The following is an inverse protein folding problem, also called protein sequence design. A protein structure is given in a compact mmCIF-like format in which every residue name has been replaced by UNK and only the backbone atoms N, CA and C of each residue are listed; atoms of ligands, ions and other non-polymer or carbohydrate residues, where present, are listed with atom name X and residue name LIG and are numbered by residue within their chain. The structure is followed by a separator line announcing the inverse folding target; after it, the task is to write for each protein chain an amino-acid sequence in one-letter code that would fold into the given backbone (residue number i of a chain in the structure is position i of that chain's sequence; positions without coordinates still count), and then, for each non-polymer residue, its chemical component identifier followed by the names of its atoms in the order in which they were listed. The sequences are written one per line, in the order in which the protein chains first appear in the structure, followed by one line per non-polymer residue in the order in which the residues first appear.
data_IF_664163625420
#
_entry.id   IF_664163625420
#
_cell.length_a   1.000
_cell.length_b   1.000
_cell.length_c   1.000
_cell.angle_alpha   90.00
_cell.angle_beta   90.00
_cell.angle_gamma   90.00
#
_symmetry.space_group_name_H-M   'P 1'
#
loop_
_entity.id
_entity.type
_entity.pdbx_description
1 polymer ?
#
# COMPACT_ATOMS: atom_id res chain seq x y z
N UNK A 1 -2.86 -27.36 -6.88
CA UNK A 1 -2.00 -26.65 -8.31
C UNK A 1 -1.95 -25.00 -8.29
N UNK A 2 -0.98 -24.86 -7.40
CA UNK A 2 -1.00 -22.88 -7.01
C UNK A 2 -0.56 -22.32 -8.54
N UNK A 3 -1.10 -21.64 -8.49
CA UNK A 3 -1.14 -20.56 -9.97
C UNK A 3 0.21 -19.73 -8.84
N UNK A 4 1.21 -19.42 -9.41
CA UNK A 4 2.53 -18.45 -9.88
C UNK A 4 1.64 -17.30 -10.30
N UNK A 5 1.86 -16.43 -10.22
CA UNK A 5 1.80 -14.81 -10.68
C UNK A 5 3.15 -14.57 -10.99
N UNK A 6 4.25 -13.86 -11.48
CA UNK A 6 4.49 -13.54 -11.86
C UNK A 6 4.51 -11.93 -11.98
N UNK A 7 4.85 -11.29 -11.23
CA UNK A 7 4.92 -9.60 -11.40
C UNK A 7 6.04 -8.72 -11.76
N UNK A 8 6.22 -8.46 -12.71
CA UNK A 8 7.25 -7.51 -13.21
C UNK A 8 6.53 -5.95 -12.87
N UNK A 9 7.52 -5.62 -12.04
CA UNK A 9 7.66 -4.53 -11.34
C UNK A 9 7.41 -3.16 -12.41
N UNK A 10 6.52 -2.53 -12.13
CA UNK A 10 5.94 -1.28 -13.11
C UNK A 10 6.13 -0.04 -12.24
N UNK A 11 6.65 1.11 -12.57
CA UNK A 11 6.41 2.33 -11.60
C UNK A 11 5.42 2.46 -11.67
N UNK A 12 4.66 2.62 -10.07
CA UNK A 12 3.60 3.24 -10.37
C UNK A 12 2.26 2.74 -9.69
N UNK A 13 2.32 1.40 -9.41
CA UNK A 13 1.04 0.30 -8.58
C UNK A 13 -0.27 -0.05 -9.83
N UNK A 14 0.11 -0.25 -10.43
CA UNK A 14 -0.30 -0.95 -11.74
C UNK A 14 0.24 -2.40 -11.55
N UNK A 15 -0.38 -2.82 -11.30
CA UNK A 15 -0.24 -4.73 -10.81
C UNK A 15 -0.82 -4.68 -12.35
N UNK A 16 -0.16 -5.15 -13.40
CA UNK A 16 -0.33 -6.22 -14.67
C UNK A 16 -0.50 -7.06 -14.43
N UNK A 17 -1.53 -8.27 -14.87
CA UNK A 17 -1.55 -9.49 -14.75
C UNK A 17 -1.06 -9.85 -16.29
N UNK A 18 -0.83 -10.75 -16.44
CA UNK A 18 0.04 -11.53 -17.42
C UNK A 18 -0.89 -12.50 -18.30
N UNK A 19 -2.50 -12.65 -17.70
CA UNK A 19 -3.43 -13.28 -18.46
C UNK A 19 -4.85 -12.12 -17.66
N UNK A 20 -5.90 -12.80 -18.38
CA UNK A 20 -7.44 -12.21 -18.14
C UNK A 20 -7.61 -11.70 -16.90
N UNK A 21 -7.89 -10.56 -16.80
CA UNK A 21 -7.69 -9.15 -15.55
C UNK A 21 -8.79 -9.70 -14.51
N UNK A 22 -7.67 -10.75 -13.06
CA UNK A 22 -8.51 -11.48 -11.95
C UNK A 22 -9.39 -11.34 -11.58
N UNK A 23 -9.97 -12.07 -11.00
CA UNK A 23 -11.91 -11.54 -10.26
C UNK A 23 -11.54 -10.28 -9.50
N UNK A 24 -12.07 -9.68 -9.21
CA UNK A 24 -11.96 -8.31 -8.16
C UNK A 24 -11.39 -9.35 -6.95
N UNK A 25 -10.36 -8.50 -6.39
CA UNK A 25 -9.76 -8.96 -4.89
C UNK A 25 -10.63 -8.82 -4.13
N UNK A 26 -10.87 -9.66 -2.90
CA UNK A 26 -11.88 -9.73 -1.97
C UNK A 26 -11.31 -8.51 -0.73
N UNK A 27 -12.39 -8.21 0.06
CA UNK A 27 -11.81 -7.22 1.02
C UNK A 27 -11.65 -8.34 1.95
N UNK A 28 -10.57 -8.19 3.14
CA UNK A 28 -9.80 -8.99 3.84
C UNK A 28 -11.06 -9.16 5.25
N UNK A 29 -10.95 -10.63 5.69
CA UNK A 29 -11.64 -10.91 7.05
C UNK A 29 -10.67 -12.02 7.57
N UNK A 30 -10.60 -11.58 9.40
CA UNK A 30 -9.48 -12.09 10.02
C UNK A 30 -8.48 -11.51 9.67
N UNK A 31 -7.18 -12.48 10.38
CA UNK A 31 -6.17 -12.07 10.97
C UNK A 31 -5.05 -12.50 9.64
N UNK A 32 -5.83 -12.89 8.45
CA UNK A 32 -4.70 -13.31 8.09
C UNK A 32 -3.78 -12.54 7.28
N UNK A 33 -2.48 -12.28 6.73
CA UNK A 33 -2.53 -11.24 5.88
C UNK A 33 -2.90 -11.14 4.36
N UNK A 34 -3.01 -10.01 4.07
CA UNK A 34 -4.05 -9.36 3.15
C UNK A 34 -3.04 -9.59 1.73
N UNK A 35 -1.42 -9.35 1.85
CA UNK A 35 -0.78 -9.88 0.58
C UNK A 35 0.40 -10.13 1.54
N UNK A 36 1.04 -10.73 0.38
CA UNK A 36 3.00 -10.89 0.60
C UNK A 36 3.66 -10.93 -0.41
N UNK A 37 4.70 -9.81 0.20
CA UNK A 37 5.75 -9.63 -0.99
C UNK A 37 7.10 -10.57 -0.58
N UNK A 38 7.75 -11.38 -1.37
CA UNK A 38 8.98 -12.55 -1.33
C UNK A 38 9.92 -11.56 -2.13
N UNK A 39 10.89 -10.97 -1.70
CA UNK A 39 11.84 -10.47 -2.40
C UNK A 39 13.60 -11.36 -2.14
N UNK A 40 13.71 -11.75 -3.40
CA UNK A 40 14.88 -12.65 -3.69
C UNK A 40 16.49 -12.22 -3.68
N UNK A 41 17.34 -12.11 -3.14
CA UNK A 41 18.71 -11.54 -3.18
C UNK A 41 19.71 -12.95 -3.51
N UNK A 42 20.79 -12.64 -4.33
CA UNK A 42 21.47 -13.71 -4.54
C UNK A 42 22.92 -13.49 -3.26
N UNK A 43 23.55 -13.80 -2.87
CA UNK A 43 24.85 -14.32 -2.00
C UNK A 43 25.59 -12.69 -1.81
N UNK A 44 25.60 -11.80 -3.26
CA UNK A 44 26.82 -10.14 -3.52
C UNK A 44 25.27 -9.19 -2.86
N UNK A 45 23.99 -9.73 -2.49
CA UNK A 45 22.65 -8.75 -1.91
C UNK A 45 21.98 -8.29 -3.90
N UNK A 46 22.10 -8.35 -4.60
CA UNK A 46 21.72 -8.25 -6.22
C UNK A 46 20.31 -8.58 -5.74
N UNK A 47 18.97 -8.44 -6.18
CA UNK A 47 17.66 -8.65 -6.34
C UNK A 47 17.93 -9.43 -7.36
N UNK A 48 17.40 -10.51 -7.59
CA UNK A 48 17.10 -11.68 -8.50
C UNK A 48 15.85 -11.90 -8.48
N UNK A 49 14.74 -11.84 -8.01
CA UNK A 49 13.20 -11.90 -8.24
C UNK A 49 12.46 -11.40 -7.32
N UNK A 50 11.43 -11.16 -7.15
CA UNK A 50 10.03 -11.06 -6.61
C UNK A 50 9.24 -11.83 -6.78
N UNK A 51 7.93 -12.35 -5.55
CA UNK A 51 6.93 -12.90 -5.79
C UNK A 51 6.20 -12.10 -5.01
N UNK A 52 4.97 -12.01 -5.42
CA UNK A 52 3.83 -11.19 -4.57
C UNK A 52 2.51 -12.11 -5.24
N UNK A 53 1.97 -12.61 -4.11
CA UNK A 53 0.87 -13.11 -3.21
C UNK A 53 -0.17 -12.46 -2.59
N UNK A 54 -0.96 -11.97 -3.52
CA UNK A 54 -2.17 -10.92 -3.06
C UNK A 54 -3.76 -11.93 -2.74
N UNK A 55 -4.08 -11.97 -1.37
CA UNK A 55 -5.10 -12.70 -1.01
C UNK A 55 -6.20 -11.54 -1.32
N UNK A 56 -6.23 -10.60 -0.16
CA UNK A 56 -7.52 -9.67 -0.08
C UNK A 56 -6.85 -8.53 0.03
N UNK A 57 -8.10 -7.25 -0.13
CA UNK A 57 -7.50 -5.79 0.57
C UNK A 57 -7.85 -5.44 1.87
N UNK A 58 -6.86 -4.53 1.80
CA UNK A 58 -7.87 -3.68 3.08
C UNK A 58 -9.21 -2.90 2.59
N UNK A 59 -9.94 -3.04 3.94
CA UNK A 59 -11.11 -1.83 3.76
C UNK A 59 -10.33 -0.55 3.90
N UNK A 60 -11.76 0.53 3.30
CA UNK A 60 -11.26 2.00 3.72
C UNK A 60 -11.22 2.45 4.71
N UNK A 61 -11.18 1.79 5.51
CA UNK A 61 -11.37 2.50 6.88
C UNK A 61 -9.99 1.53 7.84
N UNK A 62 -9.01 1.09 7.00
CA UNK A 62 -7.91 0.27 7.41
C UNK A 62 -6.56 0.33 6.70
N UNK A 63 -5.67 0.48 7.23
CA UNK A 63 -3.99 0.60 6.34
C UNK A 63 -3.40 -1.17 6.64
N UNK A 64 -2.25 -1.13 5.50
CA UNK A 64 -2.13 -2.22 5.37
C UNK A 64 -0.34 -1.74 6.95
N UNK A 65 -0.42 -3.06 7.91
CA UNK A 65 0.67 -3.15 8.84
C UNK A 65 1.58 -4.55 8.20
N UNK A 66 2.77 -3.47 8.40
CA UNK A 66 3.71 -4.52 7.54
C UNK A 66 4.27 -5.36 8.44
N UNK A 67 4.82 -6.61 8.24
CA UNK A 67 5.67 -7.62 9.01
C UNK A 67 6.52 -8.10 8.42
N UNK A 68 8.04 -8.16 9.23
CA UNK A 68 9.12 -8.66 7.63
C UNK A 68 10.09 -9.76 8.61
N UNK A 69 9.81 -11.03 7.68
CA UNK A 69 10.65 -12.05 8.26
C UNK A 69 11.91 -11.98 7.00
N UNK A 70 13.00 -12.70 7.98
CA UNK A 70 14.67 -12.31 6.72
C UNK A 70 14.98 -13.59 6.89
N UNK A 71 15.11 -14.70 5.72
CA UNK A 71 15.70 -15.69 6.10
C UNK A 71 16.37 -16.65 4.60
N UNK A 72 17.06 -17.21 5.00
CA UNK A 72 18.01 -18.21 3.60
C UNK A 72 17.18 -19.09 3.00
N UNK A 73 16.71 -19.13 1.68
CA UNK A 73 16.54 -20.44 1.03
C UNK A 73 17.35 -21.10 0.23
N UNK A 74 18.57 -21.78 0.33
CA UNK A 74 18.99 -22.33 -0.73
C UNK A 74 20.09 -21.58 -0.64
N UNK A 75 20.47 -20.72 -1.76
CA UNK A 75 21.48 -20.14 -2.46
C UNK A 75 20.64 -18.64 -2.65
N UNK A 76 19.94 -18.57 -2.02
CA UNK A 76 19.55 -16.87 -2.01
C UNK A 76 18.78 -16.79 -0.65
N UNK A 77 19.16 -14.27 -0.29
CA UNK A 77 18.41 -14.64 0.93
C UNK A 77 17.12 -13.69 0.65
N UNK A 78 16.53 -13.94 1.39
CA UNK A 78 14.73 -13.90 1.03
C UNK A 78 14.21 -12.68 2.54
N UNK A 79 14.08 -11.66 1.72
CA UNK A 79 13.08 -10.72 2.78
C UNK A 79 11.58 -11.12 2.36
N UNK A 80 10.88 -11.30 3.33
CA UNK A 80 9.30 -11.53 2.89
C UNK A 80 8.65 -10.47 3.99
N UNK A 81 8.26 -10.00 3.13
CA UNK A 81 7.00 -8.53 3.66
C UNK A 81 5.70 -9.11 3.64
N UNK A 82 4.94 -9.35 4.61
CA UNK A 82 3.34 -9.27 5.07
C UNK A 82 3.11 -8.65 5.39
N UNK A 83 1.80 -7.92 4.59
CA UNK A 83 0.78 -6.84 4.78
C UNK A 83 -0.31 -7.74 5.65
N UNK A 84 -0.59 -6.88 6.47
CA UNK A 84 -2.04 -7.12 7.55
C UNK A 84 -3.04 -5.91 7.40
N UNK A 85 -4.24 -6.48 7.41
CA UNK A 85 -4.88 -5.16 7.47
C UNK A 85 -5.60 -4.73 8.96
N UNK A 86 -5.02 -3.53 9.63
CA UNK A 86 -5.28 -2.56 10.66
C UNK A 86 -5.95 -1.67 10.79
N UNK A 87 -7.06 -1.51 11.55
CA UNK A 87 -7.85 -0.74 11.73
C UNK A 87 -7.32 0.83 11.93
N UNK A 88 -7.54 1.58 11.17
CA UNK A 88 -7.12 3.02 11.18
C UNK A 88 -7.51 4.02 12.57
N UNK A 89 -6.63 4.57 13.08
CA UNK A 89 -6.97 5.89 14.07
C UNK A 89 -7.91 6.69 13.90
N UNK A 90 -9.08 7.25 14.70
CA UNK A 90 -9.63 8.47 14.45
C UNK A 90 -8.81 9.44 14.11
N UNK A 91 -8.90 10.69 13.21
CA UNK A 91 -8.24 11.43 12.72
C UNK A 91 -8.44 12.66 13.90
N UNK A 92 -7.97 13.63 14.53
CA UNK A 92 -7.64 14.86 15.37
C UNK A 92 -7.56 15.71 14.41
N UNK A 93 -8.42 16.65 15.40
CA UNK A 93 -9.12 18.03 14.15
C UNK A 93 -8.46 18.59 13.10
N UNK A 94 -7.17 18.55 13.46
CA UNK A 94 -6.19 18.95 12.55
C UNK A 94 -5.24 18.01 11.49
N UNK A 95 -5.51 17.02 11.85
CA UNK A 95 -4.97 15.78 11.09
C UNK A 95 -5.34 15.82 9.43
N UNK A 96 -4.69 15.35 8.55
CA UNK A 96 -4.81 14.93 6.94
C UNK A 96 -5.63 13.64 7.42
N UNK A 97 -6.77 13.25 6.61
CA UNK A 97 -7.02 11.98 6.64
C UNK A 97 -6.58 11.35 5.76
N UNK A 98 -5.85 11.96 4.62
CA UNK A 98 -5.32 11.61 3.41
C UNK A 98 -4.40 12.36 2.99
N UNK A 99 -3.43 11.94 2.67
CA UNK A 99 -2.00 12.43 2.03
C UNK A 99 -1.47 12.18 0.53
N UNK A 100 -1.46 12.57 -0.12
CA UNK A 100 -0.53 11.96 -1.49
C UNK A 100 0.77 12.65 -1.34
N UNK A 101 2.02 12.26 -2.00
CA UNK A 101 3.28 12.60 -1.92
C UNK A 101 3.93 12.31 -3.38
N UNK A 102 4.05 13.41 -3.82
CA UNK A 102 4.79 13.38 -5.31
C UNK A 102 6.46 12.94 -5.61
N UNK A 103 6.48 12.48 -6.35
CA UNK A 103 7.95 12.20 -6.82
C UNK A 103 7.69 11.78 -7.98
N UNK A 104 8.25 12.67 -9.22
CA UNK A 104 8.06 12.79 -10.76
C UNK A 104 6.42 12.84 -10.85
N UNK A 105 5.89 12.27 -11.99
CA UNK A 105 4.51 12.06 -12.72
C UNK A 105 3.81 11.05 -12.04
N UNK A 106 4.15 10.39 -10.68
CA UNK A 106 3.52 9.17 -9.81
C UNK A 106 3.19 10.50 -8.12
N UNK A 107 2.23 9.92 -7.99
CA UNK A 107 1.79 10.31 -6.76
C UNK A 107 1.17 8.79 -5.68
N UNK A 108 2.31 8.54 -4.45
CA UNK A 108 1.65 7.73 -3.40
C UNK A 108 0.86 8.25 -2.70
N UNK A 109 -0.29 7.76 -2.66
CA UNK A 109 -1.78 8.23 -2.12
C UNK A 109 -1.94 7.44 -0.66
N UNK A 110 -1.50 8.19 0.69
CA UNK A 110 -1.75 7.17 1.82
C UNK A 110 -2.83 7.40 2.63
N UNK A 111 -3.73 6.57 3.00
CA UNK A 111 -4.74 7.09 4.52
C UNK A 111 -4.23 7.58 5.60
N UNK A 112 -4.43 8.14 6.30
CA UNK A 112 -3.48 8.01 7.53
C UNK A 112 -4.79 8.09 8.44
N UNK A 113 -5.74 8.07 8.45
CA UNK A 113 -7.01 8.12 9.93
C UNK A 113 -7.97 8.12 9.22
N UNK A 114 -8.86 7.27 9.61
CA UNK A 114 -10.36 7.43 9.90
C UNK A 114 -11.06 8.77 10.01
N UNK A 115 -12.26 9.25 9.76
CA UNK A 115 -13.01 10.26 10.08
C UNK A 115 -14.11 9.95 10.79
N UNK A 116 -14.63 10.90 11.79
CA UNK A 116 -15.75 10.23 12.52
C UNK A 116 -16.67 10.21 11.80
N UNK A 117 -18.42 9.76 12.50
CA UNK A 117 -19.40 9.35 11.56
C UNK A 117 -20.06 10.11 10.31
N UNK A 118 -19.95 11.53 11.34
CA UNK A 118 -20.22 12.83 10.35
C UNK A 118 -19.93 13.24 9.44
N UNK A 119 -18.21 13.00 9.02
CA UNK A 119 -17.43 13.68 8.34
C UNK A 119 -16.90 12.37 7.00
N UNK A 120 -16.28 13.02 6.00
CA UNK A 120 -15.82 12.10 5.34
C UNK A 120 -14.36 12.76 4.51
N UNK A 121 -13.57 11.40 4.28
CA UNK A 121 -12.10 12.08 3.73
C UNK A 121 -12.06 12.16 2.16
N UNK A 122 -12.31 13.24 2.32
CA UNK A 122 -12.55 13.82 0.61
C UNK A 122 -11.14 12.63 -0.20
N UNK A 123 -11.48 12.80 -1.60
CA UNK A 123 -10.55 12.62 -2.78
C UNK A 123 -9.56 13.98 -2.72
N UNK A 124 -8.32 13.37 -3.15
CA UNK A 124 -7.42 14.42 -3.27
C UNK A 124 -8.04 14.98 -4.28
N UNK A 125 -8.06 16.28 -4.67
CA UNK A 125 -8.38 17.25 -6.01
C UNK A 125 -7.38 18.05 -5.94
N UNK A 126 -6.61 18.49 -6.83
CA UNK A 126 -5.83 19.49 -6.86
C UNK A 126 -5.96 20.76 -6.54
N UNK A 127 -7.39 21.05 -6.69
CA UNK A 127 -7.57 22.18 -6.50
C UNK A 127 -8.75 22.37 -5.16
N UNK A 128 -8.10 21.31 -4.20
CA UNK A 128 -8.75 21.33 -3.08
C UNK A 128 -7.96 21.13 -1.71
N UNK A 129 -6.78 20.53 -1.94
CA UNK A 129 -5.68 19.86 -1.31
C UNK A 129 -4.49 20.60 -0.58
N UNK A 130 -4.77 21.08 0.51
CA UNK A 130 -3.55 22.07 0.74
C UNK A 130 -2.19 21.12 0.64
N UNK A 131 -0.98 22.09 0.45
CA UNK A 131 0.24 21.39 -0.29
C UNK A 131 1.18 22.08 0.93
N UNK A 132 2.30 21.25 1.05
CA UNK A 132 3.39 22.13 1.86
C UNK A 132 4.71 21.40 1.13
N UNK A 133 5.54 21.59 1.42
CA UNK A 133 7.27 21.01 1.12
C UNK A 133 7.30 20.29 2.15
N UNK A 134 8.17 19.34 2.17
CA UNK A 134 8.93 18.87 3.80
C UNK A 134 10.12 18.09 3.05
N UNK A 135 11.10 18.26 3.36
CA UNK A 135 12.49 17.82 2.47
C UNK A 135 12.39 18.31 1.15
N UNK A 136 12.02 19.04 0.52
CA UNK A 136 11.48 19.18 -1.01
C UNK A 136 10.62 18.71 -1.48
N UNK A 137 9.96 17.64 -1.17
CA UNK A 137 9.18 16.80 -1.15
C UNK A 137 7.79 17.47 -1.34
N UNK A 138 7.44 17.50 -2.29
CA UNK A 138 6.01 18.21 -2.17
C UNK A 138 4.58 16.73 -1.85
N UNK A 139 4.16 17.64 -0.62
CA UNK A 139 2.56 16.84 -0.42
C UNK A 139 1.40 17.27 -0.08
N UNK A 140 0.62 16.34 -0.13
CA UNK A 140 -1.01 17.38 -0.72
C UNK A 140 -1.52 16.80 0.29
N UNK A 141 -2.39 17.37 1.45
CA UNK A 141 -2.98 16.42 2.25
C UNK A 141 -4.48 17.07 2.40
N UNK A 142 -5.25 16.10 2.65
CA UNK A 142 -6.65 16.77 2.79
C UNK A 142 -7.13 16.15 4.08
N UNK A 143 -8.23 17.23 4.74
CA UNK A 143 -8.91 16.90 6.45
C UNK A 143 -10.55 15.98 5.78
N UNK A 144 -10.74 15.89 7.20
CA UNK A 144 -12.21 15.37 7.50
C UNK A 144 -12.92 16.20 6.98
N UNK A 145 -13.85 16.86 6.23
CA UNK A 145 -15.06 17.47 6.09
C UNK A 145 -16.34 16.86 6.41
N UNK A 146 -17.45 17.79 7.15
CA UNK A 146 -18.89 17.59 6.91
C UNK A 146 -19.04 16.69 5.82
N UNK A 147 -20.01 15.46 5.70
CA UNK A 147 -20.87 15.15 4.55
C UNK A 147 -21.58 15.94 3.94
#
# INVERSE_FOLDING_TARGET
MGHTSEVEDYPGGLQLYCKDAPPPVPICHGSLPAYTSNHYYDEYGLKVAMKDNINCHCSNDEEYETKYEYYRKHNVYVVSISYFCKQLNICSENEYCRSRVGRTSKYLTDTNCKCLFNYQCPAIKEAEAETFILNGIKIQGVKCRLR
#
